data_IF_861186018345
#
_entry.id   IF_861186018345
#
_cell.length_a   1.000
_cell.length_b   1.000
_cell.length_c   1.000
_cell.angle_alpha   90.00
_cell.angle_beta   90.00
_cell.angle_gamma   90.00
#
_symmetry.space_group_name_H-M   'P 1'
#
loop_
_entity.id
_entity.type
_entity.pdbx_description
1 polymer ?
#
# COMPACT_ATOMS: atom_id res chain seq x y z
N UNK A 1 0.35 -4.76 -16.95
CA UNK A 1 -0.48 -4.51 -15.86
C UNK A 1 0.46 -5.02 -14.61
N UNK A 2 1.08 -3.76 -13.59
CA UNK A 2 1.75 -4.22 -12.49
C UNK A 2 0.71 -3.69 -11.30
N UNK A 3 0.25 -4.71 -10.50
CA UNK A 3 -0.12 -4.43 -9.00
C UNK A 3 1.22 -4.60 -8.30
N UNK A 4 0.93 -3.35 -7.50
CA UNK A 4 2.07 -2.67 -6.55
C UNK A 4 1.01 -2.11 -4.94
N UNK A 5 1.54 -3.26 -4.60
CA UNK A 5 0.41 -3.21 -2.90
C UNK A 5 1.38 -2.32 -1.80
N UNK A 6 0.94 -1.67 -1.12
CA UNK A 6 1.17 -1.05 -0.15
C UNK A 6 0.53 -1.73 1.13
N UNK A 7 1.64 -2.09 2.14
CA UNK A 7 1.04 -2.73 3.50
C UNK A 7 2.55 -1.86 4.41
N UNK A 8 1.73 -2.19 5.74
CA UNK A 8 1.71 -1.51 7.13
C UNK A 8 0.76 -2.38 7.70
N UNK A 9 1.15 -3.23 9.09
CA UNK A 9 0.47 -3.74 9.96
C UNK A 9 0.14 -2.28 11.49
N UNK A 10 0.47 -1.48 11.04
CA UNK A 10 0.24 -0.57 11.53
C UNK A 10 -0.17 0.54 11.10
N UNK A 11 -1.45 1.23 11.81
CA UNK A 11 -2.10 2.11 11.51
C UNK A 11 -1.19 3.36 11.37
N UNK A 12 -1.58 4.31 10.66
CA UNK A 12 -0.88 6.30 10.78
C UNK A 12 0.57 6.11 10.63
N UNK A 13 1.22 4.76 9.95
CA UNK A 13 2.50 4.86 9.18
C UNK A 13 2.59 5.67 7.86
N UNK A 14 1.70 5.86 7.53
CA UNK A 14 1.50 6.77 6.30
C UNK A 14 1.15 6.03 5.00
N UNK A 15 0.53 5.24 5.52
CA UNK A 15 -0.25 4.35 3.70
C UNK A 15 -0.40 4.66 3.06
N UNK A 16 -1.26 5.43 3.90
CA UNK A 16 -3.08 6.04 2.24
C UNK A 16 -2.00 7.25 1.83
N UNK A 17 -1.05 8.21 2.47
CA UNK A 17 -0.53 9.34 1.95
C UNK A 17 0.21 8.75 0.87
N UNK A 18 1.38 7.59 1.04
CA UNK A 18 2.32 6.89 0.11
C UNK A 18 1.68 6.69 -1.31
N UNK A 19 0.04 6.25 -0.87
CA UNK A 19 -0.34 5.50 -2.25
C UNK A 19 -0.87 6.54 -2.73
N UNK A 20 -1.29 7.74 -2.16
CA UNK A 20 -1.80 8.44 -3.16
C UNK A 20 -1.02 9.37 -3.55
N UNK A 21 0.42 9.62 -2.91
CA UNK A 21 1.55 10.50 -3.76
C UNK A 21 1.72 9.90 -4.73
N UNK A 22 2.12 7.72 -4.81
CA UNK A 22 2.52 7.78 -5.58
C UNK A 22 2.24 7.51 -6.59
N UNK A 23 0.22 7.18 -6.87
CA UNK A 23 -0.53 7.42 -7.90
C UNK A 23 -0.52 8.29 -8.07
N UNK A 24 -0.61 9.78 -8.02
CA UNK A 24 0.02 11.02 -8.55
C UNK A 24 1.28 11.13 -9.42
N UNK A 25 2.06 10.42 -9.26
CA UNK A 25 3.41 10.60 -10.04
C UNK A 25 3.20 9.39 -10.48
N UNK A 26 2.86 8.26 -10.53
CA UNK A 26 2.67 7.42 -11.64
C UNK A 26 1.55 8.05 -12.59
N UNK A 27 0.86 8.51 -12.34
CA UNK A 27 -0.10 8.95 -13.33
C UNK A 27 -0.02 9.88 -14.52
N UNK A 28 1.44 10.70 -14.13
CA UNK A 28 1.97 11.23 -14.68
C UNK A 28 2.10 11.09 -16.78
N UNK A 29 2.28 9.75 -16.65
CA UNK A 29 2.57 9.21 -17.68
C UNK A 29 2.20 7.75 -17.80
N UNK A 30 1.39 7.44 -17.17
CA UNK A 30 0.06 6.01 -16.85
C UNK A 30 -0.61 5.93 -16.29
N UNK A 31 -1.66 4.87 -16.56
CA UNK A 31 -3.11 4.99 -16.49
C UNK A 31 -3.10 4.09 -15.06
N UNK A 32 -3.01 4.78 -13.97
CA UNK A 32 -3.62 3.86 -12.64
C UNK A 32 -4.81 4.02 -11.68
N UNK A 33 -4.65 3.13 -11.34
CA UNK A 33 -6.01 2.75 -10.30
C UNK A 33 -5.71 2.47 -9.25
N UNK A 34 -6.22 3.21 -8.25
CA UNK A 34 -6.43 2.94 -6.79
C UNK A 34 -7.38 1.79 -6.11
N UNK A 35 -6.92 0.90 -5.66
CA UNK A 35 -7.98 -0.33 -5.35
C UNK A 35 -7.85 -0.30 -3.51
N UNK A 36 -8.58 0.80 -2.99
CA UNK A 36 -8.97 0.11 -1.43
C UNK A 36 -9.53 -0.82 -0.83
N UNK A 37 -8.61 -2.01 -0.59
CA UNK A 37 -9.04 -3.08 0.08
C UNK A 37 -9.40 -2.84 1.90
N UNK A 38 -8.86 -1.15 2.41
CA UNK A 38 -8.95 -1.17 3.67
C UNK A 38 -10.39 -1.15 4.31
N UNK A 39 -11.13 -1.68 5.04
CA UNK A 39 -12.07 -1.22 5.82
C UNK A 39 -12.52 -0.62 6.36
N UNK A 40 -10.91 0.31 6.51
CA UNK A 40 -11.54 2.16 6.70
C UNK A 40 -11.70 2.87 5.82
N UNK A 41 -11.84 2.46 4.39
CA UNK A 41 -11.53 3.28 3.07
C UNK A 41 -11.28 4.72 3.23
N UNK A 42 -9.99 4.54 3.75
CA UNK A 42 -9.28 5.94 3.55
C UNK A 42 -8.73 6.80 2.53
N UNK A 43 -8.30 5.76 0.99
CA UNK A 43 -8.35 6.08 -0.02
C UNK A 43 -9.63 6.35 -0.63
N UNK A 44 -10.25 5.67 -0.59
CA UNK A 44 -11.98 6.52 -1.00
C UNK A 44 -12.43 7.59 -0.81
N UNK A 45 -12.31 7.49 0.67
CA UNK A 45 -12.39 8.93 1.66
C UNK A 45 -11.53 9.92 0.98
N UNK A 46 -10.52 9.81 0.49
CA UNK A 46 -9.21 10.77 -0.17
C UNK A 46 -10.26 11.58 -1.28
N UNK A 47 -10.48 10.30 -2.31
CA UNK A 47 -11.10 10.54 -3.53
C UNK A 47 -11.84 11.02 -3.49
N UNK A 48 -13.24 11.06 -2.55
CA UNK A 48 -14.19 11.83 -2.18
C UNK A 48 -13.89 13.21 -2.04
N UNK A 49 -13.27 13.73 -1.36
CA UNK A 49 -12.23 15.11 -0.83
C UNK A 49 -12.27 15.52 -1.89
N UNK A 50 -11.27 15.02 -2.95
CA UNK A 50 -10.26 15.45 -3.73
C UNK A 50 -11.22 16.05 -4.89
N UNK A 51 -12.92 15.32 -5.21
CA UNK A 51 -13.16 15.20 -5.93
C UNK A 51 -12.81 14.88 -7.75
N UNK A 52 -13.35 15.43 -8.68
CA UNK A 52 -12.80 14.73 -10.06
C UNK A 52 -10.96 15.43 -10.27
N UNK A 53 -10.66 16.14 -9.82
CA UNK A 53 -8.87 16.38 -10.04
C UNK A 53 -8.13 15.27 -9.54
N UNK A 54 -8.47 14.27 -9.07
CA UNK A 54 -7.22 13.45 -9.06
C UNK A 54 -6.91 13.07 -10.69
N UNK A 55 -5.86 12.58 -11.01
CA UNK A 55 -4.95 12.50 -12.05
C UNK A 55 -5.43 11.02 -12.73
N UNK A 56 -6.39 9.88 -11.15
CA UNK A 56 -6.10 8.59 -11.21
C UNK A 56 -7.62 8.15 -10.48
N UNK A 57 -7.78 6.66 -10.85
CA UNK A 57 -9.54 6.41 -10.41
C UNK A 57 -8.78 5.70 -9.18
N UNK A 58 -10.19 5.72 -8.41
CA UNK A 58 -10.10 5.32 -6.78
C UNK A 58 -11.64 3.99 -7.18
N UNK A 59 -11.01 2.96 -6.70
CA UNK A 59 -12.07 1.96 -6.62
C UNK A 59 -12.05 1.37 -5.15
N UNK A 60 -13.13 1.15 -4.62
CA UNK A 60 -13.35 0.97 -2.99
C UNK A 60 -14.04 -1.00 -3.27
N UNK A 61 -13.29 -1.64 -3.16
CA UNK A 61 -13.69 -3.20 -3.31
C UNK A 61 -12.76 -3.78 -1.89
N UNK A 62 -13.36 -4.32 -0.95
CA UNK A 62 -12.67 -5.14 0.17
C UNK A 62 -12.71 -6.26 -0.12
N UNK A 63 -12.83 -6.87 -1.12
CA UNK A 63 -12.44 -8.39 -1.29
C UNK A 63 -11.43 -8.68 -2.02
N UNK A 64 -10.35 -9.20 -1.27
CA UNK A 64 -9.36 -9.43 -2.25
C UNK A 64 -9.17 -10.52 -3.69
N UNK A 65 -10.49 -11.29 -3.38
CA UNK A 65 -10.23 -12.05 -4.47
C UNK A 65 -10.68 -11.39 -6.04
N UNK A 66 -10.70 -10.39 -5.77
CA UNK A 66 -11.17 -9.67 -7.03
C UNK A 66 -10.19 -8.80 -7.94
N UNK A 67 -9.12 -9.04 -6.95
CA UNK A 67 -7.56 -8.28 -7.65
C UNK A 67 -7.26 -9.03 -9.01
N UNK A 68 -7.32 -10.29 -8.98
CA UNK A 68 -7.29 -10.99 -10.18
C UNK A 68 -8.12 -10.34 -11.34
N UNK A 69 -9.02 -9.70 -11.19
CA UNK A 69 -10.12 -9.04 -12.37
C UNK A 69 -9.41 -7.93 -12.48
N UNK A 70 -9.19 -7.26 -11.73
CA UNK A 70 -8.59 -5.48 -12.01
C UNK A 70 -7.48 -6.21 -13.11
N UNK A 71 -7.06 -6.91 -13.55
CA UNK A 71 -5.68 -7.20 -14.41
C UNK A 71 -5.94 -7.70 -15.52
N UNK A 72 -7.62 -7.09 -16.10
CA UNK A 72 -8.17 -7.06 -17.55
C UNK A 72 -8.74 -5.92 -17.47
N UNK A 73 -8.54 -4.94 -16.40
CA UNK A 73 -8.82 -3.54 -16.85
C UNK A 73 -7.93 -2.90 -17.56
N UNK A 74 -8.19 -1.66 -18.29
CA UNK A 74 -7.13 -1.17 -18.69
C UNK A 74 -5.76 -0.28 -18.09
N UNK A 75 -5.13 -0.18 -17.31
CA UNK A 75 -4.23 0.33 -16.35
C UNK A 75 -3.34 -0.56 -16.49
N UNK A 76 -2.23 0.31 -16.51
CA UNK A 76 -1.20 0.22 -16.56
C UNK A 76 -0.48 -0.33 -14.80
N UNK A 77 -0.80 0.45 -14.07
CA UNK A 77 -0.57 0.11 -12.44
C UNK A 77 -2.14 0.20 -11.59
N UNK A 78 -1.92 -0.70 -11.08
CA UNK A 78 -2.44 -0.67 -9.78
C UNK A 78 -1.87 -0.79 -8.48
N UNK A 79 -2.75 0.76 -7.53
CA UNK A 79 -1.77 0.79 -6.23
C UNK A 79 -2.94 -0.07 -5.37
N UNK A 80 -2.45 -0.98 -4.75
CA UNK A 80 -3.37 -1.71 -3.50
C UNK A 80 -3.21 -1.14 -2.17
N UNK A 81 -4.25 -0.44 -1.45
CA UNK A 81 -4.25 0.25 -0.57
C UNK A 81 -4.66 -0.88 0.96
N UNK A 82 -3.93 -1.43 1.44
CA UNK A 82 -4.48 -2.54 2.29
C UNK A 82 -4.89 -2.75 3.82
N UNK A 83 -5.45 -3.21 4.40
CA UNK A 83 -6.13 -2.84 6.14
C UNK A 83 -4.81 -3.39 7.01
N UNK A 84 -4.59 -1.80 7.64
CA UNK A 84 -3.87 -1.65 8.63
C UNK A 84 -3.68 -2.28 9.61
N UNK A 85 -3.96 -3.29 10.07
CA UNK A 85 -4.58 -3.81 11.57
C UNK A 85 -4.17 -5.38 10.84
N UNK A 86 -3.72 -6.13 12.60
CA UNK A 86 -3.60 -7.45 12.66
C UNK A 86 -4.35 -8.51 12.11
N UNK A 87 -5.98 -8.19 12.44
CA UNK A 87 -6.64 -9.02 11.72
C UNK A 87 -6.76 -8.95 10.31
N UNK A 88 -6.16 -8.01 9.09
CA UNK A 88 -5.80 -8.14 7.95
C UNK A 88 -4.98 -9.01 7.79
N UNK A 89 -4.51 -9.84 8.59
CA UNK A 89 -3.15 -10.82 8.12
C UNK A 89 -3.72 -11.82 6.93
N UNK A 90 -4.30 -12.13 7.15
CA UNK A 90 -5.18 -13.06 6.03
C UNK A 90 -5.55 -12.79 4.92
N UNK A 91 -6.15 -11.60 4.85
CA UNK A 91 -6.61 -10.75 3.39
C UNK A 91 -4.91 -10.21 2.91
N UNK A 92 -4.45 -9.89 3.70
CA UNK A 92 -2.78 -9.31 3.20
C UNK A 92 -1.87 -10.51 2.81
N UNK A 93 -2.12 -11.66 3.26
CA UNK A 93 -0.98 -12.91 2.41
C UNK A 93 -1.92 -13.19 0.98
N UNK A 94 -3.49 -13.08 1.09
CA UNK A 94 -4.48 -13.32 -0.45
C UNK A 94 -3.76 -12.25 -1.44
N UNK A 95 -3.69 -10.88 -0.73
CA UNK A 95 -3.23 -9.66 -2.00
C UNK A 95 -1.96 -10.18 -2.31
N UNK A 96 -0.76 -10.26 -1.43
CA UNK A 96 0.29 -10.20 -1.56
C UNK A 96 0.53 -11.42 -2.86
N UNK A 97 0.20 -12.78 -2.82
CA UNK A 97 0.01 -13.60 -4.01
C UNK A 97 -0.52 -13.25 -5.09
N UNK A 98 -1.00 -12.04 -4.93
CA UNK A 98 -1.46 -11.29 -6.61
C UNK A 98 -0.72 -10.43 -6.69
N UNK A 99 -0.13 -9.94 -5.67
CA UNK A 99 1.02 -8.54 -6.03
C UNK A 99 2.40 -9.12 -6.92
N UNK A 100 2.98 -7.83 -7.72
CA UNK A 100 4.24 -8.34 -8.32
C UNK A 100 5.16 -7.37 -7.68
N UNK A 101 4.76 -6.30 -6.77
CA UNK A 101 5.70 -5.59 -5.87
C UNK A 101 4.86 -5.28 -4.39
N UNK A 102 6.05 -4.90 -3.35
CA UNK A 102 4.90 -4.18 -2.35
C UNK A 102 6.33 -3.81 -1.81
N UNK A 103 5.84 -2.51 -1.26
CA UNK A 103 6.04 -1.15 -0.43
C UNK A 103 5.63 -1.19 0.87
N UNK A 104 6.73 -1.34 1.81
CA UNK A 104 6.37 -1.21 3.04
C UNK A 104 6.84 0.01 3.76
N UNK A 105 5.47 0.88 3.87
CA UNK A 105 6.19 2.53 4.74
C UNK A 105 6.33 2.39 6.25
N UNK A 106 7.21 2.77 6.53
CA UNK A 106 7.15 2.73 8.44
C UNK A 106 8.49 4.02 8.51
N UNK A 107 8.03 3.94 10.12
CA UNK A 107 8.48 5.51 10.80
C UNK A 107 10.14 4.73 11.06
N UNK A 108 10.86 6.03 11.13
CA UNK A 108 12.39 5.22 11.35
C UNK A 108 11.87 5.87 13.57
N UNK A 109 11.40 4.49 13.65
CA UNK A 109 11.07 4.20 15.59
C UNK A 109 11.41 2.84 15.42
N UNK A 110 11.67 2.59 16.35
CA UNK A 110 12.42 1.10 17.46
C UNK A 110 10.59 0.15 17.36
N UNK A 111 9.94 1.19 17.93
CA UNK A 111 8.42 0.59 17.74
C UNK A 111 8.01 0.24 16.88
N UNK A 112 8.31 1.19 15.77
CA UNK A 112 7.47 0.76 14.37
C UNK A 112 8.27 -0.82 13.75
N UNK A 113 9.67 -0.61 13.87
CA UNK A 113 10.71 -1.82 13.45
C UNK A 113 10.07 -3.17 13.76
N UNK A 114 10.28 -3.47 15.19
CA UNK A 114 8.87 -5.17 15.28
C UNK A 114 7.81 -5.35 14.74
N UNK A 115 7.04 -4.68 14.06
CA UNK A 115 5.63 -5.09 13.45
C UNK A 115 6.51 -5.27 12.26
N UNK A 116 6.98 -4.72 11.60
CA UNK A 116 7.19 -4.28 9.93
C UNK A 116 8.39 -5.57 9.90
N UNK A 117 9.26 -6.11 10.79
CA UNK A 117 10.18 -7.25 10.79
C UNK A 117 9.01 -8.54 11.09
N UNK A 118 8.24 -8.39 11.71
CA UNK A 118 6.96 -9.38 11.76
C UNK A 118 6.42 -9.65 10.34
N UNK A 119 5.54 -8.35 9.66
CA UNK A 119 5.21 -8.94 8.31
C UNK A 119 6.03 -8.92 7.77
N UNK A 120 7.42 -8.90 7.32
CA UNK A 120 8.33 -9.29 6.18
C UNK A 120 8.03 -10.83 5.79
N UNK A 121 8.74 -11.53 7.85
CA UNK A 121 8.98 -12.63 8.20
C UNK A 121 7.85 -13.89 7.71
N UNK A 122 6.66 -13.20 8.39
CA UNK A 122 5.40 -14.30 8.52
C UNK A 122 4.22 -14.12 7.23
N UNK A 123 4.86 -12.93 6.29
CA UNK A 123 3.32 -12.38 5.30
C UNK A 123 4.29 -12.21 3.86
N UNK A 124 5.38 -11.24 4.00
CA UNK A 124 6.21 -11.33 2.84
C UNK A 124 6.81 -12.29 2.40
N UNK A 125 8.06 -12.70 2.73
CA UNK A 125 8.90 -13.68 2.90
C UNK A 125 8.39 -15.20 2.12
N UNK A 126 7.17 -15.38 2.99
CA UNK A 126 6.71 -16.63 2.21
C UNK A 126 5.50 -16.71 1.13
N UNK A 127 4.83 -15.06 1.20
CA UNK A 127 4.60 -14.99 -0.53
C UNK A 127 5.00 -15.20 -1.70
N UNK A 128 6.76 -14.78 -1.62
CA UNK A 128 8.08 -14.83 -2.30
C UNK A 128 7.72 -13.45 -3.27
N UNK A 129 6.74 -12.15 -2.84
CA UNK A 129 7.03 -11.14 -3.49
C UNK A 129 7.90 -10.24 -3.36
N UNK A 130 8.67 -9.69 -4.27
CA UNK A 130 9.44 -8.72 -4.48
C UNK A 130 8.90 -7.28 -3.64
N UNK A 131 9.77 -6.87 -2.72
CA UNK A 131 9.20 -5.77 -1.81
C UNK A 131 10.35 -4.88 -1.34
N UNK A 132 10.16 -3.57 -0.92
CA UNK A 132 11.22 -2.60 -0.42
C UNK A 132 10.45 -1.91 1.15
N UNK A 133 11.03 -1.49 1.55
CA UNK A 133 10.95 -0.61 2.96
C UNK A 133 10.82 0.57 2.79
N UNK A 134 9.99 1.20 2.56
CA UNK A 134 10.26 2.94 2.73
C UNK A 134 10.09 3.90 4.41
N UNK A 135 11.26 4.36 4.13
CA UNK A 135 11.00 5.53 5.60
C UNK A 135 10.48 6.69 4.91
N UNK A 136 9.11 7.03 6.43
CA UNK A 136 8.64 8.03 6.30
C UNK A 136 8.74 8.70 7.61
N UNK A 137 8.36 10.18 7.22
CA UNK A 137 8.20 10.75 8.51
C UNK A 137 9.73 10.76 9.24
N UNK A 138 10.59 10.85 8.44
CA UNK A 138 12.00 11.71 8.54
C UNK A 138 11.84 12.91 8.82
N UNK A 139 12.89 13.17 9.84
CA UNK A 139 13.42 15.05 9.81
C UNK A 139 14.72 14.80 9.81
N UNK A 140 15.31 15.88 9.18
CA UNK A 140 17.00 15.93 8.63
C UNK A 140 17.51 16.30 10.20
N UNK A 141 16.52 16.89 10.90
CA UNK A 141 17.59 17.46 12.01
C UNK A 141 17.82 16.56 12.81
N UNK A 142 17.27 15.05 12.89
CA UNK A 142 17.27 13.89 14.05
C UNK A 142 17.84 13.08 13.17
N UNK A 143 19.31 12.65 13.75
CA UNK A 143 19.79 11.14 13.05
C UNK A 143 19.10 10.02 13.22
N UNK A 144 19.03 9.50 12.17
CA UNK A 144 18.31 8.22 12.10
C UNK A 144 19.27 6.66 12.48
N UNK A 145 19.12 6.26 14.12
CA UNK A 145 20.28 5.22 14.13
C UNK A 145 19.62 4.28 13.24
N UNK A 146 20.64 3.61 11.97
CA UNK A 146 20.14 2.75 11.48
C UNK A 146 20.89 1.54 12.21
N UNK A 147 19.93 0.43 13.26
CA UNK A 147 21.07 -0.29 13.94
C UNK A 147 20.20 -1.67 14.06
#
# INVERSE_FOLDING_TARGET
MRIVTIANQKGGAGKTTTVMNLASIIAENSRVLVADVDPQKSSAWWADRAGEDLPFDVVDDTNPANLSRLRELPYDVVLVDTPGSLEGRDVLATILTESDFVILPTEPSPLAFAPLIATINEIVLPSKVTYRVMLNKIDPRVPIELG
#
